data_IF_893031279110
#
_entry.id   IF_893031279110
#
_cell.length_a   1.000
_cell.length_b   1.000
_cell.length_c   1.000
_cell.angle_alpha   90.00
_cell.angle_beta   90.00
_cell.angle_gamma   90.00
#
_symmetry.space_group_name_H-M   'P 1'
#
loop_
_entity.id
_entity.type
_entity.pdbx_description
1 polymer ?
#
# COMPACT_ATOMS: atom_id res chain seq x y z
N UNK A 1 19.22 -15.66 2.79
CA UNK A 1 18.72 -14.13 1.88
C UNK A 1 20.24 -14.04 1.01
N UNK A 2 20.46 -13.44 0.18
CA UNK A 2 21.52 -12.41 -0.26
C UNK A 2 21.92 -11.26 0.08
N UNK A 3 23.36 -11.00 0.91
CA UNK A 3 23.18 -9.36 1.11
C UNK A 3 22.91 -8.71 1.94
N UNK A 4 21.94 -9.37 2.53
CA UNK A 4 21.53 -9.34 4.35
C UNK A 4 20.07 -8.26 3.97
N UNK A 5 19.44 -8.05 2.87
CA UNK A 5 18.51 -7.35 2.73
C UNK A 5 17.08 -8.21 3.37
N UNK A 6 16.00 -7.75 3.09
CA UNK A 6 15.06 -8.66 3.78
C UNK A 6 13.75 -8.34 2.25
N UNK A 7 12.99 -9.29 2.73
CA UNK A 7 11.99 -9.59 1.36
C UNK A 7 11.24 -8.31 0.69
N UNK A 8 11.05 -7.13 1.86
CA UNK A 8 10.58 -5.93 1.77
C UNK A 8 11.44 -5.07 0.90
N UNK A 9 12.79 -4.92 1.42
CA UNK A 9 14.34 -4.18 0.63
C UNK A 9 14.07 -4.82 -0.50
N UNK A 10 14.31 -6.34 -0.92
CA UNK A 10 14.08 -6.69 -2.24
C UNK A 10 12.98 -6.27 -3.32
N UNK A 11 12.26 -6.07 -2.58
CA UNK A 11 10.77 -6.18 -3.16
C UNK A 11 10.51 -4.28 -3.71
N UNK A 12 11.40 -3.85 -2.55
CA UNK A 12 11.27 -1.98 -3.02
C UNK A 12 12.50 -1.91 -4.37
N UNK A 13 13.40 -2.66 -4.30
CA UNK A 13 14.57 -2.28 -5.21
C UNK A 13 13.72 -3.08 -6.64
N UNK A 14 13.04 -4.00 -6.98
CA UNK A 14 12.57 -4.36 -7.62
C UNK A 14 11.41 -3.64 -8.17
N UNK A 15 10.52 -3.19 -7.36
CA UNK A 15 9.55 -1.70 -7.82
C UNK A 15 10.23 -0.70 -8.51
N UNK A 16 11.54 -0.19 -8.08
CA UNK A 16 12.07 0.41 -8.08
C UNK A 16 12.97 0.07 -9.67
N UNK A 17 13.21 -0.47 -10.05
CA UNK A 17 14.23 -1.02 -11.31
C UNK A 17 12.52 -0.93 -12.77
N UNK A 18 11.60 -1.35 -12.05
CA UNK A 18 10.77 -1.09 -13.27
C UNK A 18 10.24 0.74 -13.35
N UNK A 19 10.16 1.49 -12.46
CA UNK A 19 10.09 2.44 -12.44
C UNK A 19 11.09 3.25 -13.31
N UNK A 20 12.26 3.04 -12.77
CA UNK A 20 13.25 3.25 -14.19
C UNK A 20 13.01 2.82 -15.74
N UNK A 21 12.88 1.86 -15.68
CA UNK A 21 12.21 1.11 -17.25
C UNK A 21 11.57 2.18 -17.80
N UNK A 22 10.40 2.51 -17.17
CA UNK A 22 9.29 3.19 -17.73
C UNK A 22 9.64 4.27 -17.79
N UNK A 23 10.14 5.31 -17.04
CA UNK A 23 10.27 6.70 -16.50
C UNK A 23 11.94 7.27 -16.74
N UNK A 24 12.73 6.03 -16.96
CA UNK A 24 13.89 6.43 -16.75
C UNK A 24 15.00 6.77 -15.13
N UNK A 25 15.85 7.07 -15.27
CA UNK A 25 16.31 6.92 -13.33
C UNK A 25 16.23 7.98 -12.71
N UNK A 26 16.92 9.26 -13.79
CA UNK A 26 16.66 10.48 -12.75
C UNK A 26 14.92 10.94 -12.32
N UNK A 27 13.97 10.72 -13.25
CA UNK A 27 12.71 10.61 -12.77
C UNK A 27 12.66 10.11 -11.94
N UNK A 28 12.42 8.71 -12.06
CA UNK A 28 12.33 7.58 -10.92
C UNK A 28 13.04 7.86 -9.30
N UNK A 29 14.10 8.55 -9.22
CA UNK A 29 14.85 8.21 -8.29
C UNK A 29 14.32 9.89 -7.16
N UNK A 30 13.43 10.78 -8.42
CA UNK A 30 13.00 12.00 -7.75
C UNK A 30 11.52 11.73 -7.64
N UNK A 31 11.04 10.76 -8.13
CA UNK A 31 9.14 11.06 -7.62
C UNK A 31 9.11 9.30 -6.91
N UNK A 32 9.74 8.15 -7.10
CA UNK A 32 9.89 7.39 -6.90
C UNK A 32 10.86 6.84 -6.14
N UNK A 33 11.58 7.29 -5.15
CA UNK A 33 12.71 6.92 -4.56
C UNK A 33 12.35 5.36 -3.46
N UNK A 34 12.79 3.96 -3.72
CA UNK A 34 12.76 3.21 -2.82
C UNK A 34 12.56 3.40 -1.06
N UNK A 35 11.14 2.93 -0.62
CA UNK A 35 11.28 3.05 0.82
C UNK A 35 12.02 2.06 1.44
N UNK A 36 13.25 1.60 1.57
CA UNK A 36 13.77 0.18 1.72
C UNK A 36 13.33 0.51 3.56
N UNK A 37 13.80 -0.56 4.61
CA UNK A 37 13.72 -1.23 5.58
C UNK A 37 14.66 -0.70 6.50
N UNK A 38 15.92 -1.37 5.39
CA UNK A 38 17.31 -1.44 6.09
C UNK A 38 17.88 -0.03 6.36
N UNK A 39 18.54 0.28 7.49
CA UNK A 39 19.01 1.48 7.91
C UNK A 39 20.37 2.09 6.87
N UNK A 40 20.42 1.03 6.72
CA UNK A 40 21.61 1.13 5.39
C UNK A 40 21.55 2.01 4.10
N UNK A 41 20.23 0.87 3.76
CA UNK A 41 19.64 1.34 2.61
C UNK A 41 18.74 2.20 2.59
N UNK A 42 17.86 2.90 3.97
CA UNK A 42 17.25 4.05 3.51
C UNK A 42 18.11 5.32 3.69
N UNK A 43 19.62 5.25 3.93
CA UNK A 43 20.55 6.26 3.75
C UNK A 43 21.00 6.34 2.77
N UNK A 44 21.23 5.23 1.62
CA UNK A 44 21.07 5.52 0.57
C UNK A 44 20.19 5.99 -0.36
N UNK A 45 18.57 5.47 -0.27
CA UNK A 45 17.84 6.38 -0.84
C UNK A 45 17.30 7.39 -0.67
N UNK A 46 17.59 8.29 0.74
CA UNK A 46 17.77 8.93 1.12
C UNK A 46 18.32 10.46 0.88
N UNK A 47 19.65 9.85 0.19
CA UNK A 47 20.91 10.85 -0.23
C UNK A 47 20.69 11.99 -2.01
N UNK A 48 21.03 12.84 -1.35
CA UNK A 48 21.05 14.24 -2.11
C UNK A 48 21.88 13.30 -3.46
N UNK A 49 22.83 12.89 -3.46
CA UNK A 49 23.89 12.27 -4.00
C UNK A 49 23.28 11.02 -4.83
N UNK A 50 22.59 11.14 -6.12
CA UNK A 50 21.83 10.00 -6.68
C UNK A 50 22.74 8.65 -7.28
N UNK A 51 24.71 8.71 -6.75
CA UNK A 51 25.13 8.05 -7.87
C UNK A 51 24.86 6.86 -6.64
N UNK A 52 25.21 6.57 -5.26
CA UNK A 52 24.86 5.20 -4.46
C UNK A 52 23.98 4.96 -4.74
N UNK A 53 22.30 5.12 -4.82
CA UNK A 53 21.51 5.02 -5.56
C UNK A 53 21.72 3.81 -6.77
N UNK A 54 21.87 4.48 -7.91
CA UNK A 54 22.17 4.04 -9.12
C UNK A 54 23.21 2.89 -9.51
N UNK A 55 24.45 2.93 -8.12
CA UNK A 55 25.12 1.98 -7.91
C UNK A 55 24.83 0.48 -7.05
N UNK A 56 23.52 0.88 -5.96
CA UNK A 56 23.04 -0.06 -5.48
C UNK A 56 22.30 -1.51 -6.92
N UNK A 57 21.54 -0.44 -7.38
CA UNK A 57 20.97 -0.94 -8.49
C UNK A 57 21.30 -1.83 -9.60
N UNK A 58 22.73 -1.23 -10.41
CA UNK A 58 23.39 -1.84 -10.82
C UNK A 58 23.88 -3.52 -10.17
N UNK A 59 24.13 -3.07 -8.60
CA UNK A 59 25.23 -4.12 -8.32
C UNK A 59 24.25 -5.54 -8.01
N UNK A 60 23.12 -5.21 -8.13
CA UNK A 60 21.95 -6.08 -7.52
C UNK A 60 21.06 -6.44 -8.58
N UNK A 61 20.98 -6.10 -9.71
CA UNK A 61 20.51 -6.62 -10.96
C UNK A 61 19.97 -7.88 -11.05
N UNK A 62 21.49 -8.58 -11.45
CA UNK A 62 21.45 -10.26 -11.71
C UNK A 62 20.62 -10.65 -10.40
N UNK A 63 20.87 -10.56 -9.00
CA UNK A 63 20.15 -11.23 -7.87
C UNK A 63 18.79 -10.71 -7.69
N UNK A 64 18.05 -9.72 -8.45
CA UNK A 64 16.60 -9.11 -8.64
C UNK A 64 15.99 -10.06 -9.17
N UNK A 65 16.39 -10.45 -10.34
CA UNK A 65 16.11 -11.46 -11.48
C UNK A 65 16.28 -13.03 -10.56
N UNK A 66 17.16 -13.23 -9.98
CA UNK A 66 17.64 -14.36 -9.56
C UNK A 66 16.70 -14.88 -7.88
N UNK A 67 16.55 -13.57 -7.49
CA UNK A 67 15.25 -13.58 -6.29
C UNK A 67 13.71 -13.50 -6.47
N UNK A 68 13.32 -13.13 -7.85
CA UNK A 68 12.11 -12.80 -8.32
C UNK A 68 11.88 -14.79 -8.75
N UNK A 69 12.81 -14.72 -9.57
CA UNK A 69 12.77 -16.63 -9.94
C UNK A 69 12.13 -17.54 -8.51
N UNK A 70 12.90 -17.33 -7.61
CA UNK A 70 12.96 -18.11 -6.57
C UNK A 70 11.52 -17.93 -5.55
N UNK A 71 11.31 -16.73 -5.25
CA UNK A 71 9.70 -16.53 -4.90
C UNK A 71 8.64 -16.84 -5.45
N UNK A 72 8.84 -16.00 -6.74
CA UNK A 72 7.82 -16.44 -7.75
C UNK A 72 6.85 -15.51 -7.98
N UNK A 73 6.25 -15.14 -8.95
CA UNK A 73 5.44 -13.69 -9.21
C UNK A 73 4.03 -13.49 -8.36
N UNK A 74 3.46 -14.57 -7.26
CA UNK A 74 2.50 -14.52 -6.80
C UNK A 74 3.09 -14.43 -5.78
N UNK A 75 4.36 -14.45 -4.60
CA UNK A 75 4.87 -14.15 -3.96
C UNK A 75 5.49 -12.62 -3.82
N UNK A 76 5.49 -11.89 -4.79
CA UNK A 76 5.94 -10.26 -5.19
C UNK A 76 4.83 -9.86 -5.31
N UNK A 77 3.63 -10.47 -5.68
CA UNK A 77 2.04 -9.88 -5.97
C UNK A 77 1.62 -9.44 -4.28
N UNK A 78 2.00 -10.73 -3.65
CA UNK A 78 1.50 -10.72 -2.00
C UNK A 78 2.04 -9.25 -1.32
N UNK A 79 3.67 -9.53 -1.50
CA UNK A 79 4.49 -8.79 -0.73
C UNK A 79 4.22 -7.33 -1.18
N UNK A 80 3.73 -6.76 -2.67
CA UNK A 80 3.44 -5.75 -2.80
C UNK A 80 2.17 -5.18 -2.43
N UNK A 81 1.24 -6.04 -2.62
CA UNK A 81 -0.28 -5.85 -2.04
C UNK A 81 -0.17 -5.74 -0.12
N UNK A 82 0.67 -5.98 0.11
CA UNK A 82 0.98 -6.02 1.82
C UNK A 82 1.63 -4.68 2.08
N UNK A 83 2.31 -4.13 1.09
CA UNK A 83 3.10 -2.93 1.03
C UNK A 83 2.23 -1.90 0.83
N UNK A 84 1.56 -2.20 0.07
CA UNK A 84 0.78 -0.69 -0.79
C UNK A 84 -0.50 -0.93 0.72
N UNK A 85 -0.77 -1.92 1.22
CA UNK A 85 -1.66 -1.35 2.76
C UNK A 85 -1.28 -0.94 3.75
N UNK A 86 0.13 -1.50 4.20
CA UNK A 86 0.79 -0.65 5.11
C UNK A 86 0.92 0.55 4.49
N UNK A 87 1.40 1.41 3.35
CA UNK A 87 1.75 2.53 3.28
C UNK A 87 -0.01 3.18 3.60
N UNK A 88 -0.60 2.69 3.25
CA UNK A 88 -2.41 2.90 3.29
C UNK A 88 -2.38 3.28 4.83
N UNK A 89 -1.96 2.53 5.00
CA UNK A 89 -2.36 1.97 6.75
C UNK A 89 -1.50 3.36 7.87
N UNK A 90 -0.80 3.68 7.05
CA UNK A 90 0.25 4.66 7.99
C UNK A 90 -0.09 6.20 7.85
N UNK A 91 -0.64 5.86 6.53
CA UNK A 91 -1.26 7.92 5.93
C UNK A 91 -2.29 8.10 6.58
N UNK A 92 -3.46 7.08 6.56
CA UNK A 92 -4.63 7.40 7.16
C UNK A 92 -4.54 6.67 8.51
N UNK A 93 -3.79 6.18 9.37
CA UNK A 93 -3.11 5.89 11.26
C UNK A 93 -4.20 7.30 11.43
N UNK A 94 -4.26 8.17 11.60
CA UNK A 94 -5.31 9.27 12.00
C UNK A 94 -6.86 9.31 11.77
N UNK A 95 -7.26 8.30 11.13
CA UNK A 95 -8.64 8.40 10.72
C UNK A 95 -9.26 7.47 11.70
N UNK A 96 -10.78 7.67 12.11
CA UNK A 96 -11.09 6.89 13.24
C UNK A 96 -12.54 6.17 12.59
N UNK A 97 -13.09 6.16 11.23
CA UNK A 97 -14.05 5.53 10.59
C UNK A 97 -13.12 4.94 9.11
N UNK A 98 -14.05 3.77 8.92
CA UNK A 98 -13.72 3.29 7.28
C UNK A 98 -14.48 2.42 6.64
N UNK A 99 -14.49 2.33 5.53
CA UNK A 99 -15.55 1.09 4.71
C UNK A 99 -14.46 0.12 4.66
N UNK A 100 -15.28 -1.06 4.89
CA UNK A 100 -14.85 -2.41 4.13
C UNK A 100 -15.74 -2.81 2.82
N UNK A 101 -15.16 -3.10 1.93
CA UNK A 101 -15.47 -3.73 0.99
C UNK A 101 -16.55 -4.58 0.98
N UNK A 102 -16.61 -5.55 2.16
CA UNK A 102 -16.94 -6.68 2.00
C UNK A 102 -16.44 -7.97 1.37
N UNK A 103 -17.18 -9.47 1.58
CA UNK A 103 -16.31 -10.57 1.37
C UNK A 103 -15.13 -11.15 2.09
N UNK A 104 -14.39 -11.94 2.02
CA UNK A 104 -13.00 -12.53 2.21
C UNK A 104 -11.74 -11.69 2.46
N UNK A 105 -12.04 -10.53 2.52
CA UNK A 105 -10.96 -9.18 3.20
C UNK A 105 -11.22 -9.29 4.70
N UNK A 106 -9.74 -9.41 4.86
CA UNK A 106 -9.76 -9.19 6.39
C UNK A 106 -9.94 -8.33 7.57
N UNK A 107 -10.61 -8.73 8.78
CA UNK A 107 -11.68 -7.87 9.65
C UNK A 107 -10.84 -6.60 9.47
N UNK A 108 -9.95 -6.48 9.56
CA UNK A 108 -8.64 -5.14 9.52
C UNK A 108 -8.36 -4.20 8.27
N UNK A 109 -8.89 -4.99 6.94
CA UNK A 109 -8.67 -4.59 5.88
C UNK A 109 -9.74 -3.31 5.19
N UNK A 110 -9.40 -2.05 4.31
CA UNK A 110 -10.75 -1.29 4.39
C UNK A 110 -10.31 -0.60 3.05
N UNK A 111 -11.07 -0.31 2.32
CA UNK A 111 -11.49 0.41 0.59
C UNK A 111 -10.93 1.81 1.19
N UNK A 112 -11.33 2.70 2.03
CA UNK A 112 -11.22 4.18 2.41
C UNK A 112 -11.31 3.92 3.81
N UNK A 113 -10.81 5.00 4.44
CA UNK A 113 -11.14 5.59 5.58
C UNK A 113 -11.35 7.15 5.47
N UNK A 114 -11.99 7.81 7.16
CA UNK A 114 -12.53 8.92 6.80
C UNK A 114 -12.39 9.52 8.37
N UNK A 115 -12.48 11.33 8.76
CA UNK A 115 -12.00 11.54 10.13
C UNK A 115 -13.62 11.16 10.81
N UNK A 116 -14.58 11.07 10.45
CA UNK A 116 -16.21 11.05 11.17
C UNK A 116 -16.78 9.53 10.21
N UNK A 117 -17.74 9.65 11.61
CA UNK A 117 -18.61 8.30 10.50
C UNK A 117 -19.59 9.22 9.73
N UNK A 118 -19.87 10.31 9.51
CA UNK A 118 -20.65 11.43 8.59
C UNK A 118 -20.05 11.12 7.34
N UNK A 119 -18.87 11.58 7.52
CA UNK A 119 -17.60 11.26 5.81
C UNK A 119 -18.22 9.62 5.82
N UNK A 120 -18.18 8.70 6.30
CA UNK A 120 -18.20 7.51 5.82
C UNK A 120 -19.39 7.59 5.13
N UNK A 121 -20.49 7.69 6.05
CA UNK A 121 -21.61 7.46 5.33
C UNK A 121 -22.04 7.95 4.21
N UNK A 122 -21.39 9.42 4.11
CA UNK A 122 -21.76 10.29 2.54
C UNK A 122 -20.81 9.22 1.54
N UNK A 123 -19.96 8.90 1.88
CA UNK A 123 -18.77 7.67 1.17
C UNK A 123 -19.63 6.37 0.25
N UNK A 124 -20.76 5.81 1.55
CA UNK A 124 -21.86 4.74 1.29
C UNK A 124 -22.59 5.60 0.25
N UNK A 125 -23.32 6.40 0.56
CA UNK A 125 -24.81 7.34 -0.42
C UNK A 125 -23.85 7.59 -1.44
N UNK A 126 -22.45 8.46 -1.71
CA UNK A 126 -22.22 8.69 -3.13
C UNK A 126 -21.90 6.96 -3.89
N UNK A 127 -20.92 5.91 -3.74
CA UNK A 127 -20.80 4.84 -3.91
C UNK A 127 -22.37 3.85 -4.46
N UNK A 128 -23.58 4.12 -3.85
CA UNK A 128 -24.94 3.63 -4.23
C UNK A 128 -25.45 4.56 -5.35
N UNK A 129 -25.46 5.74 -5.09
CA UNK A 129 -25.96 6.89 -6.31
C UNK A 129 -25.01 6.07 -7.52
N UNK A 130 -23.77 6.51 -7.35
CA UNK A 130 -22.98 5.96 -8.92
C UNK A 130 -23.70 4.69 -9.12
N UNK A 131 -24.04 3.53 -8.33
CA UNK A 131 -24.56 2.45 -8.36
C UNK A 131 -25.87 2.60 -9.27
N UNK A 132 -26.83 3.34 -8.77
CA UNK A 132 -27.94 3.61 -9.67
C UNK A 132 -27.94 4.62 -10.85
N UNK A 133 -26.58 5.27 -11.15
CA UNK A 133 -26.30 5.86 -12.46
C UNK A 133 -25.47 4.76 -13.12
N UNK A 134 -24.88 4.45 -12.96
CA UNK A 134 -23.55 3.39 -13.81
C UNK A 134 -24.02 1.71 -13.66
N UNK A 135 -23.79 0.78 -14.78
CA UNK A 135 -24.13 -0.19 -14.70
C UNK A 135 -22.69 -1.53 -13.79
N UNK A 136 -21.39 -0.27 -14.20
CA UNK A 136 -19.79 -1.06 -13.87
C UNK A 136 -20.04 -0.46 -12.50
N UNK A 137 -21.17 0.24 -11.12
CA UNK A 137 -20.46 0.07 -10.25
C UNK A 137 -21.86 -0.55 -9.48
N UNK A 138 -21.59 -1.57 -8.19
CA UNK A 138 -22.54 -2.22 -7.66
C UNK A 138 -22.61 -1.17 -6.15
N UNK A 139 -23.62 -1.28 -5.69
CA UNK A 139 -24.15 -0.73 -4.44
C UNK A 139 -23.27 -1.34 -3.11
N UNK A 140 -23.26 -0.43 -2.11
CA UNK A 140 -22.49 -0.84 -1.29
C UNK A 140 -23.06 -1.87 -0.53
N UNK A 141 -22.24 -3.13 -0.25
CA UNK A 141 -22.33 -4.10 0.68
C UNK A 141 -21.43 -4.35 1.63
N UNK A 142 -20.77 -3.76 2.15
CA UNK A 142 -19.75 -3.73 2.55
C UNK A 142 -19.95 -3.55 4.22
N UNK A 143 -19.00 -3.26 5.03
CA UNK A 143 -18.66 -3.01 6.71
C UNK A 143 -18.26 -1.72 7.23
N UNK A 144 -18.96 -0.79 8.01
CA UNK A 144 -18.16 0.10 8.12
C UNK A 144 -17.51 -0.28 9.43
N UNK A 145 -16.23 0.44 9.65
CA UNK A 145 -15.33 0.00 10.68
C UNK A 145 -15.03 1.40 11.52
N UNK A 146 -14.79 0.77 12.85
CA UNK A 146 -14.52 2.05 13.66
C UNK A 146 -13.32 1.73 14.50
N UNK A 147 -12.19 2.70 15.04
CA UNK A 147 -11.57 2.73 16.00
C UNK A 147 -11.42 3.68 16.48
N UNK A 148 -10.94 3.23 17.89
CA UNK A 148 -11.21 4.34 19.79
C UNK A 148 -10.18 5.77 19.23
N UNK A 149 -8.83 4.88 18.47
CA UNK A 149 -7.90 6.20 18.79
C UNK A 149 -7.40 5.77 17.19
N UNK A 150 -6.18 6.59 16.94
CA UNK A 150 -5.50 6.61 15.98
C UNK A 150 -4.19 5.33 15.88
N UNK A 151 -4.34 4.88 14.98
CA UNK A 151 -3.52 3.34 15.03
C UNK A 151 -3.87 2.23 15.96
N UNK A 152 -5.37 2.52 16.09
CA UNK A 152 -6.03 1.29 16.90
C UNK A 152 -6.50 0.75 15.94
N UNK A 153 -6.98 -0.83 16.84
CA UNK A 153 -7.58 -1.70 16.05
C UNK A 153 -8.98 -1.52 15.36
N UNK A 154 -9.43 -1.96 14.10
CA UNK A 154 -10.35 -1.78 13.39
C UNK A 154 -11.94 -2.72 14.25
N UNK A 155 -13.08 -2.04 14.50
CA UNK A 155 -14.03 -3.01 14.67
C UNK A 155 -14.98 -2.40 13.70
N UNK A 156 -15.80 -3.63 13.54
CA UNK A 156 -17.00 -3.31 12.57
C UNK A 156 -18.31 -2.52 13.84
N UNK A 157 -18.61 -2.01 13.03
CA UNK A 157 -19.96 -1.31 13.74
C UNK A 157 -21.21 -1.14 12.87
N UNK A 158 -23.05 -1.17 13.55
CA UNK A 158 -23.28 -0.95 12.65
C UNK A 158 -23.80 -0.06 12.08
N UNK A 159 -24.44 -0.19 10.69
CA UNK A 159 -24.65 0.95 9.68
C UNK A 159 -25.53 1.98 10.15
N UNK A 160 -26.48 1.54 10.85
CA UNK A 160 -27.69 2.65 11.55
C UNK A 160 -26.91 2.66 13.63
N UNK A 161 -27.44 3.81 13.50
CA UNK A 161 -27.27 4.11 15.14
C UNK A 161 -28.04 3.05 15.70
N UNK A 162 -27.61 1.85 17.21
CA UNK A 162 -28.57 1.51 17.71
C UNK A 162 -29.39 2.28 17.77
N UNK A 163 -30.76 2.10 18.20
CA UNK A 163 -32.02 2.62 18.64
C UNK A 163 -31.89 3.20 20.08
#
# INVERSE_FOLDING_TARGET
>A
MPDGFSHYDWMELLGFTWKIASEGYEYAAENYPPSFEGKALKAIAEDDDPRPLKQLVRDHEQALESWQEQIGWEQVDQLWTAHMREEKERRERHLLWALHPGGDWDGGAYSAAYESREQALEGIKQQNELAAAYAHFVPFRGRVLHRSEPGGDWTEVPLEPSP
#
